data_IF_511672844841
#
_entry.id   IF_511672844841
#
_cell.length_a   1.000
_cell.length_b   1.000
_cell.length_c   1.000
_cell.angle_alpha   90.00
_cell.angle_beta   90.00
_cell.angle_gamma   90.00
#
_symmetry.space_group_name_H-M   'P 1'
#
loop_
_entity.id
_entity.type
_entity.pdbx_description
1 polymer ?
#
# COMPACT_ATOMS: atom_id res chain seq x y z
N UNK A 1 -1.78 -17.15 -0.76
CA UNK A 1 -0.89 -16.31 -1.25
C UNK A 1 -1.19 -14.71 -1.34
N UNK A 2 -2.07 -14.26 -1.48
CA UNK A 2 -2.50 -13.10 -1.37
C UNK A 2 -1.62 -12.37 -0.02
N UNK A 3 -1.14 -12.97 1.27
CA UNK A 3 -1.07 -12.85 2.56
C UNK A 3 0.06 -12.01 2.83
N UNK A 4 0.69 -11.76 1.93
CA UNK A 4 1.98 -10.50 1.86
C UNK A 4 1.44 -9.64 1.25
N UNK A 5 0.68 -9.23 0.37
CA UNK A 5 0.20 -7.71 -0.27
C UNK A 5 0.06 -6.94 0.92
N UNK A 6 -0.65 -7.34 2.12
CA UNK A 6 -0.91 -6.39 2.93
C UNK A 6 0.75 -5.74 3.86
N UNK A 7 1.74 -7.02 3.73
CA UNK A 7 2.84 -6.83 4.35
C UNK A 7 3.68 -5.68 3.84
N UNK A 8 3.95 -5.95 2.51
CA UNK A 8 4.33 -4.31 1.90
C UNK A 8 4.37 -3.38 1.98
N UNK A 9 3.12 -2.57 2.06
CA UNK A 9 2.69 -1.05 2.39
C UNK A 9 3.13 -1.17 4.12
N UNK A 10 3.17 -2.28 4.79
CA UNK A 10 3.35 -1.54 6.34
C UNK A 10 5.02 -1.87 6.57
N UNK A 11 6.00 -2.49 5.74
CA UNK A 11 7.48 -2.51 5.63
C UNK A 11 7.61 -0.70 5.31
N UNK A 12 6.80 -0.94 3.83
CA UNK A 12 7.05 0.59 3.09
C UNK A 12 6.85 1.80 4.24
N UNK A 13 5.64 1.85 5.14
CA UNK A 13 5.23 2.82 6.14
C UNK A 13 6.49 3.13 7.08
N UNK A 14 6.99 1.61 7.47
CA UNK A 14 8.20 1.58 8.35
C UNK A 14 9.63 2.46 8.16
N UNK A 15 10.13 2.30 6.50
CA UNK A 15 10.55 2.03 5.93
C UNK A 15 11.00 3.94 6.08
N UNK A 16 9.75 4.14 5.60
CA UNK A 16 9.42 5.90 5.40
C UNK A 16 9.31 6.67 6.77
N UNK A 17 9.30 6.19 7.88
CA UNK A 17 9.08 7.05 9.39
C UNK A 17 11.02 6.62 9.48
N UNK A 18 11.51 5.71 9.55
CA UNK A 18 13.09 5.63 9.48
C UNK A 18 13.77 6.27 8.55
N UNK A 19 13.04 7.00 7.68
CA UNK A 19 13.86 8.02 6.63
C UNK A 19 13.70 9.20 6.96
N UNK A 20 12.41 9.78 7.16
CA UNK A 20 11.77 11.05 8.12
C UNK A 20 12.95 11.33 9.15
N UNK A 21 12.58 10.48 10.29
CA UNK A 21 13.72 10.77 11.29
C UNK A 21 15.24 10.66 11.05
N UNK A 22 15.77 10.02 10.58
CA UNK A 22 16.89 10.07 9.32
C UNK A 22 17.48 11.78 9.17
N UNK A 23 16.30 11.65 8.29
CA UNK A 23 16.54 13.21 7.99
C UNK A 23 15.84 14.33 8.80
N UNK A 24 15.88 13.91 10.30
CA UNK A 24 14.90 15.12 11.65
C UNK A 24 13.78 15.77 11.12
N UNK A 25 13.06 15.34 9.66
CA UNK A 25 11.48 15.50 9.38
C UNK A 25 10.69 15.40 10.59
N UNK A 26 9.50 16.44 10.27
CA UNK A 26 8.30 15.89 11.55
C UNK A 26 7.45 14.67 10.68
N UNK A 27 6.68 14.02 11.41
CA UNK A 27 5.73 12.80 10.87
C UNK A 27 4.53 13.83 9.82
N UNK A 28 4.49 14.97 10.18
CA UNK A 28 3.42 15.97 9.48
C UNK A 28 3.62 16.45 8.19
N UNK A 29 4.92 16.23 8.22
CA UNK A 29 5.89 17.04 6.65
C UNK A 29 5.91 15.38 5.78
N UNK A 30 6.09 14.32 6.67
CA UNK A 30 6.06 12.74 5.85
C UNK A 30 4.86 12.56 5.17
N UNK A 31 3.68 12.68 6.11
CA UNK A 31 1.84 12.78 5.65
C UNK A 31 1.83 12.09 4.27
N UNK A 32 2.31 13.14 3.01
CA UNK A 32 2.34 12.80 1.84
C UNK A 32 3.12 11.30 1.32
N UNK A 33 3.90 10.89 1.72
CA UNK A 33 4.45 9.11 1.55
C UNK A 33 3.71 8.55 2.30
N UNK A 34 3.02 8.60 3.50
CA UNK A 34 2.29 8.00 4.13
C UNK A 34 1.06 7.33 3.18
N UNK A 35 0.52 8.83 2.84
CA UNK A 35 -0.77 8.73 1.89
C UNK A 35 -0.59 8.07 0.38
N UNK A 36 0.84 8.53 0.35
CA UNK A 36 1.38 7.44 -1.43
C UNK A 36 1.24 5.97 -0.97
N UNK A 37 1.69 5.58 -0.35
CA UNK A 37 1.88 4.15 0.39
C UNK A 37 0.37 3.45 0.13
N UNK A 38 -0.59 4.24 0.81
CA UNK A 38 -1.57 3.72 1.28
C UNK A 38 -2.52 3.53 -0.01
N UNK A 39 -2.54 4.81 -0.83
CA UNK A 39 -3.41 4.79 -1.87
C UNK A 39 -2.59 4.14 -3.15
N UNK A 40 -1.02 3.36 -3.18
CA UNK A 40 -0.82 2.83 -4.19
C UNK A 40 -1.27 1.10 -3.59
N UNK A 41 -1.08 0.99 -2.32
CA UNK A 41 -2.01 -0.27 -1.77
C UNK A 41 -3.24 -1.00 -2.16
N UNK A 42 -4.27 0.23 -2.23
CA UNK A 42 -5.58 0.26 -2.16
C UNK A 42 -5.70 0.06 -3.62
N UNK A 43 -5.23 0.74 -4.50
CA UNK A 43 -5.37 0.72 -5.97
C UNK A 43 -4.94 -0.84 -6.41
N UNK A 44 -3.85 -1.43 -6.15
CA UNK A 44 -3.15 -2.57 -6.41
C UNK A 44 -4.41 -3.85 -5.70
N UNK A 45 -4.96 -3.81 -4.92
CA UNK A 45 -6.25 -4.51 -4.01
C UNK A 45 -7.11 -4.53 -4.61
N UNK A 46 -7.94 -2.99 -5.15
CA UNK A 46 -8.92 -2.90 -5.70
C UNK A 46 -9.13 -3.58 -7.35
N UNK A 47 -7.75 -3.33 -7.86
CA UNK A 47 -7.48 -3.63 -9.21
C UNK A 47 -7.46 -5.17 -9.22
N UNK A 48 -6.82 -6.15 -7.96
CA UNK A 48 -6.93 -7.48 -8.01
C UNK A 48 -8.30 -8.23 -7.71
N UNK A 49 -9.01 -7.23 -6.86
CA UNK A 49 -10.25 -7.31 -6.31
C UNK A 49 -11.34 -7.32 -7.80
N UNK A 50 -11.00 -5.99 -8.41
CA UNK A 50 -12.07 -6.13 -9.64
C UNK A 50 -11.62 -7.58 -10.84
N UNK A 51 -10.37 -7.82 -11.06
CA UNK A 51 -9.86 -8.79 -12.19
C UNK A 51 -9.86 -9.76 -11.58
N UNK A 52 -10.22 -10.78 -9.72
CA UNK A 52 -10.96 -11.41 -9.44
C UNK A 52 -12.45 -11.62 -10.02
N UNK A 53 -13.12 -10.62 -9.57
CA UNK A 53 -14.27 -10.46 -9.74
C UNK A 53 -14.96 -10.45 -11.59
N UNK A 54 -14.13 -10.12 -11.95
CA UNK A 54 -14.33 -10.12 -13.95
C UNK A 54 -14.24 -11.15 -14.18
N UNK A 55 -12.72 -12.00 -13.94
CA UNK A 55 -12.71 -13.15 -14.22
C UNK A 55 -13.80 -14.76 -13.52
N UNK A 56 -13.69 -14.01 -12.43
CA UNK A 56 -14.90 -15.53 -11.65
C UNK A 56 -16.17 -15.06 -12.16
N UNK A 57 -16.55 -14.28 -12.73
CA UNK A 57 -17.77 -14.43 -13.63
C UNK A 57 -18.13 -14.67 -15.03
N UNK A 58 -16.39 -15.53 -15.26
CA UNK A 58 -17.17 -16.36 -16.93
C UNK A 58 -17.22 -17.50 -16.90
N UNK A 59 -17.69 -17.85 -15.57
CA UNK A 59 -17.51 -19.91 -15.64
C UNK A 59 -19.21 -19.97 -14.95
N UNK A 60 -20.23 -19.16 -15.31
CA UNK A 60 -21.26 -19.41 -15.43
C UNK A 60 -22.38 -19.64 -16.15
#
# INVERSE_FOLDING_TARGET
MIRFIFIIPLVLSLLWITYLKMHGWTLKQGQKGFVYIAIISTVIALFYTLMMWLTGRGDL
#
